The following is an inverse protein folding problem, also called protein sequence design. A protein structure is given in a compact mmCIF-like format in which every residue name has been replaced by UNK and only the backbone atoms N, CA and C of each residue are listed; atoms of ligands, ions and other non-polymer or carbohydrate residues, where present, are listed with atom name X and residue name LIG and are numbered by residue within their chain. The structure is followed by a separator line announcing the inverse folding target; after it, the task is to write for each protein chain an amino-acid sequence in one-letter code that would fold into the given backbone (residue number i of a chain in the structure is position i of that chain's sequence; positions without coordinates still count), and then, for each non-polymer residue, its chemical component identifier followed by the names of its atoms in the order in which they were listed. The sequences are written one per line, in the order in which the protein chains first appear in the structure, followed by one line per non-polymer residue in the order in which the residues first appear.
data_IF_966072743736
#
_entry.id   IF_966072743736
#
_cell.length_a   1.000
_cell.length_b   1.000
_cell.length_c   1.000
_cell.angle_alpha   90.00
_cell.angle_beta   90.00
_cell.angle_gamma   90.00
#
_symmetry.space_group_name_H-M   'P 1'
#
loop_
_entity.id
_entity.type
_entity.pdbx_description
1 polymer ?
#
# COMPACT_ATOMS: atom_id res chain seq x y z
N UNK A 1 -2.73 -24.08 2.10
CA UNK A 1 -1.77 -23.78 0.73
C UNK A 1 -2.70 -23.74 -0.22
N UNK A 2 -2.43 -23.40 -1.51
CA UNK A 2 -2.97 -23.18 -2.64
C UNK A 2 -1.98 -23.53 -4.08
N UNK A 3 -2.15 -24.49 -4.57
CA UNK A 3 -1.17 -25.36 -5.63
C UNK A 3 -1.50 -24.46 -6.79
N UNK A 4 -2.97 -23.43 -7.15
CA UNK A 4 -3.22 -22.98 -8.36
C UNK A 4 -1.75 -22.24 -8.76
N UNK A 5 -1.40 -22.79 -10.56
CA UNK A 5 -0.80 -22.73 -11.66
C UNK A 5 -0.57 -20.80 -11.68
N UNK A 6 0.56 -20.24 -12.20
CA UNK A 6 0.24 -19.04 -12.96
C UNK A 6 -0.44 -18.82 -14.40
N UNK A 7 -0.25 -20.00 -15.34
CA UNK A 7 -1.49 -20.24 -16.00
C UNK A 7 -2.73 -20.45 -15.96
N UNK A 8 -3.36 -21.22 -14.74
CA UNK A 8 -4.34 -21.38 -14.38
C UNK A 8 -5.39 -19.70 -14.10
N UNK A 9 -4.01 -18.99 -13.07
CA UNK A 9 -4.51 -17.63 -12.96
C UNK A 9 -4.72 -16.57 -13.86
N UNK A 10 -3.84 -16.74 -15.18
CA UNK A 10 -4.13 -16.09 -16.02
C UNK A 10 -5.15 -16.43 -17.06
N UNK A 11 -5.65 -17.95 -17.06
CA UNK A 11 -6.99 -18.18 -17.61
C UNK A 11 -8.27 -17.64 -16.83
N UNK A 12 -8.24 -17.88 -15.53
CA UNK A 12 -9.16 -17.24 -14.62
C UNK A 12 -9.37 -16.10 -14.75
N UNK A 13 -8.29 -15.43 -14.85
CA UNK A 13 -8.30 -13.49 -14.78
C UNK A 13 -8.96 -13.29 -16.13
N UNK A 14 -8.25 -13.66 -17.48
CA UNK A 14 -8.91 -13.19 -18.46
C UNK A 14 -10.52 -13.65 -18.93
N UNK A 15 -10.80 -14.52 -17.75
CA UNK A 15 -12.55 -15.00 -18.25
C UNK A 15 -13.18 -14.05 -16.95
N UNK A 16 -12.93 -13.93 -16.09
CA UNK A 16 -13.22 -12.90 -15.23
C UNK A 16 -13.13 -11.35 -15.77
N UNK A 17 -12.45 -11.05 -16.50
CA UNK A 17 -12.41 -9.82 -17.32
C UNK A 17 -13.11 -9.56 -18.47
N UNK A 18 -13.29 -10.89 -19.13
CA UNK A 18 -13.81 -10.87 -20.50
C UNK A 18 -15.50 -11.17 -20.10
N UNK A 19 -15.90 -11.14 -19.23
CA UNK A 19 -17.16 -10.98 -18.26
C UNK A 19 -17.45 -10.04 -17.56
N UNK A 20 -17.24 -9.34 -17.02
CA UNK A 20 -16.84 -7.75 -17.23
C UNK A 20 -16.88 -7.60 -15.52
N UNK A 21 -15.99 -9.13 -14.87
CA UNK A 21 -15.99 -9.04 -13.57
C UNK A 21 -14.55 -8.41 -12.87
N UNK A 22 -14.29 -8.12 -12.14
CA UNK A 22 -12.90 -7.54 -11.84
C UNK A 22 -12.09 -9.02 -11.25
N UNK A 23 -10.68 -8.99 -11.55
CA UNK A 23 -10.03 -9.88 -11.86
C UNK A 23 -9.33 -10.22 -10.11
N UNK A 24 -9.85 -11.77 -9.35
CA UNK A 24 -9.88 -12.02 -8.06
C UNK A 24 -9.23 -13.44 -8.33
N UNK A 25 -8.75 -14.01 -7.27
CA UNK A 25 -8.76 -15.59 -7.17
C UNK A 25 -9.78 -16.04 -6.48
N UNK A 26 -10.62 -16.84 -7.04
CA UNK A 26 -11.68 -17.48 -6.72
C UNK A 26 -11.99 -18.62 -5.71
N UNK A 27 -10.51 -18.46 -5.09
CA UNK A 27 -10.24 -19.62 -3.92
C UNK A 27 -10.51 -20.95 -3.95
N UNK A 28 -10.24 -21.52 -5.05
CA UNK A 28 -10.11 -23.37 -5.76
C UNK A 28 -9.87 -23.94 -4.09
N UNK A 29 -8.11 -23.94 -4.14
CA UNK A 29 -8.05 -24.51 -2.83
C UNK A 29 -8.18 -24.37 -1.38
N UNK A 30 -9.32 -23.18 -0.85
CA UNK A 30 -9.61 -23.03 0.00
C UNK A 30 -11.16 -23.98 0.21
N UNK A 31 -11.39 -24.94 -0.85
CA UNK A 31 -12.30 -26.41 -0.40
C UNK A 31 -12.02 -27.27 -0.81
N UNK A 32 -10.98 -27.69 -1.17
CA UNK A 32 -9.72 -28.27 -1.22
C UNK A 32 -9.58 -29.86 0.25
N UNK A 33 -9.92 -30.93 0.33
CA UNK A 33 -9.30 -31.98 1.25
C UNK A 33 -7.89 -32.28 1.56
N UNK A 34 -8.40 -32.73 2.80
CA UNK A 34 -6.72 -33.05 3.02
C UNK A 34 -6.17 -33.98 1.93
N UNK A 35 -7.05 -34.70 1.69
CA UNK A 35 -6.50 -35.58 1.19
C UNK A 35 -6.17 -35.48 -0.61
N UNK A 36 -6.63 -34.35 -1.33
CA UNK A 36 -6.43 -33.42 -2.35
C UNK A 36 -5.03 -32.78 -2.32
N UNK A 37 -4.99 -32.18 -1.15
CA UNK A 37 -3.73 -31.43 -0.96
C UNK A 37 -2.64 -32.30 -0.49
N UNK A 38 -2.54 -33.36 0.04
CA UNK A 38 -1.79 -34.14 0.11
C UNK A 38 -0.89 -34.89 -1.04
N UNK A 39 -2.44 -35.23 -1.91
CA UNK A 39 -1.72 -35.71 -3.18
C UNK A 39 -0.81 -34.63 -4.11
N UNK A 40 -0.81 -33.26 -4.10
CA UNK A 40 -0.37 -32.27 -4.57
C UNK A 40 1.39 -32.21 -4.15
N UNK A 41 1.23 -32.50 -2.51
CA UNK A 41 2.62 -32.68 -1.28
C UNK A 41 3.16 -33.88 -2.28
N UNK A 42 2.72 -35.27 -2.55
CA UNK A 42 3.86 -36.25 -2.75
C UNK A 42 3.54 -36.47 -3.81
N UNK A 43 3.11 -35.33 -5.19
CA UNK A 43 3.69 -34.91 -6.05
C UNK A 43 4.83 -34.02 -6.77
N UNK A 44 5.31 -33.87 -5.13
CA UNK A 44 6.43 -32.96 -5.21
C UNK A 44 5.93 -31.21 -5.48
N UNK A 45 4.81 -31.05 -5.29
CA UNK A 45 4.13 -29.44 -5.60
C UNK A 45 4.57 -28.45 -4.53
N UNK A 46 4.83 -27.65 -4.53
CA UNK A 46 5.28 -26.23 -3.79
C UNK A 46 3.90 -25.46 -3.62
N UNK A 47 3.06 -25.55 -2.96
CA UNK A 47 2.25 -24.03 -2.49
C UNK A 47 3.00 -23.13 -2.28
N UNK A 48 2.37 -21.80 -2.48
CA UNK A 48 1.80 -21.21 -2.30
C UNK A 48 0.99 -20.87 -0.85
N UNK A 49 0.97 -20.12 0.14
CA UNK A 49 0.22 -19.92 1.42
C UNK A 49 -0.68 -18.79 1.16
N UNK A 50 -1.80 -19.04 1.41
CA UNK A 50 -2.87 -17.90 1.70
C UNK A 50 -3.86 -17.68 2.38
N UNK A 51 -3.59 -16.30 3.17
CA UNK A 51 -4.76 -15.69 4.27
C UNK A 51 -6.19 -16.15 3.86
N UNK A 52 -7.16 -17.03 4.53
CA UNK A 52 -8.12 -16.71 4.21
C UNK A 52 -9.47 -15.39 5.27
N UNK A 53 -9.66 -14.34 3.99
CA UNK A 53 -10.88 -13.65 4.54
C UNK A 53 -12.00 -13.86 4.90
N UNK A 54 -12.08 -13.63 6.09
CA UNK A 54 -13.75 -13.95 6.26
C UNK A 54 -14.45 -13.32 5.56
N UNK A 55 -15.56 -13.81 5.07
CA UNK A 55 -16.87 -13.37 4.53
C UNK A 55 -17.84 -12.73 4.97
N UNK A 56 -18.90 -12.09 4.05
CA UNK A 56 -19.71 -11.35 4.69
C UNK A 56 -19.54 -10.37 5.80
N UNK A 57 -18.51 -9.87 5.91
CA UNK A 57 -17.99 -8.61 6.69
C UNK A 57 -17.50 -7.84 7.09
N UNK A 58 -17.68 -6.53 7.48
CA UNK A 58 -16.93 -5.50 7.02
C UNK A 58 -15.80 -5.01 8.04
N UNK A 59 -14.87 -4.46 7.24
CA UNK A 59 -13.69 -4.06 7.92
C UNK A 59 -13.31 -2.43 8.01
N UNK A 60 -13.58 -1.88 8.85
CA UNK A 60 -13.75 -0.40 9.15
C UNK A 60 -12.47 -0.09 10.16
N UNK A 61 -11.83 1.31 9.82
CA UNK A 61 -10.73 2.01 10.36
C UNK A 61 -10.89 3.66 9.97
N UNK A 62 -10.43 4.20 10.85
CA UNK A 62 -10.36 5.43 10.85
C UNK A 62 -9.15 6.12 10.21
N UNK A 63 -8.63 6.49 9.18
CA UNK A 63 -7.11 6.91 8.50
C UNK A 63 -7.18 8.36 8.91
N UNK A 64 -6.49 8.85 8.70
CA UNK A 64 -6.06 10.29 9.63
C UNK A 64 -6.26 11.13 8.68
N UNK A 65 -5.80 10.83 7.20
CA UNK A 65 -5.80 11.69 5.70
C UNK A 65 -6.87 11.22 5.63
N UNK A 66 -7.45 10.39 5.11
CA UNK A 66 -8.41 10.38 4.43
C UNK A 66 -9.92 9.88 4.74
N UNK A 67 -9.66 9.98 6.18
CA UNK A 67 -11.00 9.62 7.27
C UNK A 67 -11.90 8.45 7.29
N UNK A 68 -13.02 8.02 7.71
CA UNK A 68 -13.65 6.85 7.90
C UNK A 68 -13.70 6.24 6.62
N UNK A 69 -12.59 4.58 6.89
CA UNK A 69 -12.67 3.91 5.77
C UNK A 69 -13.42 2.30 6.14
N UNK A 70 -14.36 1.49 5.06
CA UNK A 70 -15.14 1.11 5.19
C UNK A 70 -15.03 0.14 3.90
N UNK A 71 -14.70 -1.31 4.32
CA UNK A 71 -14.52 -2.38 2.81
C UNK A 71 -15.31 -3.59 2.97
N UNK A 72 -16.22 -4.15 2.32
CA UNK A 72 -16.78 -5.48 2.58
C UNK A 72 -15.91 -6.72 2.42
N UNK A 73 -15.85 -7.52 3.27
CA UNK A 73 -15.02 -8.39 2.93
C UNK A 73 -15.27 -9.45 1.68
N UNK A 74 -16.29 -9.15 1.20
CA UNK A 74 -16.14 -10.20 -0.11
C UNK A 74 -15.93 -9.22 -1.30
N UNK A 75 -15.62 -7.95 -1.09
CA UNK A 75 -14.38 -7.26 -1.95
C UNK A 75 -13.32 -7.88 -2.01
N UNK A 76 -12.78 -8.22 -0.99
CA UNK A 76 -11.15 -8.79 -0.76
C UNK A 76 -10.81 -10.52 -0.90
N UNK A 77 -9.77 -10.48 -1.94
CA UNK A 77 -9.80 -11.41 -1.98
C UNK A 77 -8.68 -12.14 -1.47
N UNK A 78 -8.36 -13.88 -0.68
CA UNK A 78 -7.05 -14.21 -0.25
C UNK A 78 -6.41 -14.21 -0.87
N UNK A 79 -5.28 -13.25 0.03
CA UNK A 79 -3.66 -12.87 -0.47
C UNK A 79 -3.21 -14.18 0.05
N UNK A 80 -2.03 -13.87 -0.98
CA UNK A 80 -0.70 -14.64 -0.40
C UNK A 80 0.37 -14.45 0.74
N UNK A 81 0.49 -15.01 1.53
CA UNK A 81 1.56 -14.95 2.81
C UNK A 81 2.71 -15.52 2.92
N UNK A 82 2.53 -16.59 2.29
CA UNK A 82 3.89 -16.83 1.81
C UNK A 82 3.95 -17.12 0.55
N UNK A 83 5.48 -17.66 -0.01
CA UNK A 83 6.02 -17.58 -1.70
C UNK A 83 5.89 -19.23 -1.70
N UNK A 84 6.11 -19.56 -2.93
CA UNK A 84 6.64 -21.18 -3.19
C UNK A 84 8.11 -21.47 -2.53
N UNK A 85 9.16 -20.21 -2.37
CA UNK A 85 10.07 -20.37 -2.32
C UNK A 85 10.32 -19.88 -0.54
N UNK A 86 9.36 -20.28 0.07
CA UNK A 86 9.16 -19.94 1.53
C UNK A 86 9.01 -18.96 2.24
N UNK A 87 9.40 -17.40 1.39
CA UNK A 87 10.07 -15.73 1.94
C UNK A 87 8.21 -15.54 1.93
N UNK A 88 8.36 -14.82 3.44
CA UNK A 88 7.07 -14.30 3.04
C UNK A 88 6.58 -13.07 2.18
N UNK A 89 5.78 -12.78 2.05
CA UNK A 89 5.06 -11.32 1.21
C UNK A 89 4.85 -10.78 2.04
N UNK A 90 5.40 -8.99 0.99
CA UNK A 90 5.49 -7.60 1.70
C UNK A 90 4.20 -7.62 2.40
N UNK A 91 2.93 -8.35 1.82
CA UNK A 91 1.59 -8.19 2.69
C UNK A 91 1.60 -8.27 3.91
N UNK A 92 2.23 -9.99 4.40
CA UNK A 92 2.64 -10.52 5.59
C UNK A 92 3.33 -9.70 6.48
N UNK A 93 4.61 -9.74 5.60
CA UNK A 93 5.88 -9.44 6.56
C UNK A 93 5.69 -7.74 7.32
N UNK A 94 5.43 -7.02 6.61
CA UNK A 94 5.22 -5.40 6.80
C UNK A 94 4.06 -5.50 8.07
N UNK A 95 3.04 -5.98 7.73
CA UNK A 95 1.85 -5.85 8.35
C UNK A 95 2.67 -6.70 10.27
N UNK A 96 3.46 -7.20 10.36
CA UNK A 96 4.13 -8.27 11.16
C UNK A 96 4.95 -7.63 11.94
N UNK A 97 5.92 -7.19 10.97
CA UNK A 97 7.15 -6.46 11.37
C UNK A 97 6.48 -4.91 12.24
N UNK A 98 5.74 -4.10 11.64
CA UNK A 98 4.92 -2.91 12.19
C UNK A 98 4.25 -3.29 13.62
N UNK A 99 3.58 -4.36 13.51
CA UNK A 99 2.69 -4.75 15.08
C UNK A 99 3.98 -5.27 15.48
N UNK A 100 4.78 -6.19 15.86
CA UNK A 100 6.09 -6.67 16.14
C UNK A 100 6.77 -5.61 16.95
N UNK A 101 7.66 -4.94 16.20
CA UNK A 101 8.17 -3.17 16.12
C UNK A 101 7.77 -2.59 17.02
N UNK A 102 6.26 -2.67 17.11
CA UNK A 102 5.32 -1.14 18.14
C UNK A 102 5.30 -0.22 17.45
N UNK A 103 5.52 -0.11 16.01
CA UNK A 103 4.93 1.15 15.25
C UNK A 103 3.42 1.51 15.61
N UNK A 104 2.98 2.68 16.19
CA UNK A 104 1.87 3.36 16.55
C UNK A 104 1.52 4.03 15.16
N UNK A 105 1.74 4.41 14.46
CA UNK A 105 1.34 5.10 13.06
C UNK A 105 1.85 4.69 11.83
N UNK A 106 1.05 4.10 10.72
CA UNK A 106 1.76 3.85 9.86
C UNK A 106 1.73 4.82 8.68
N UNK A 107 2.79 5.85 8.14
CA UNK A 107 2.30 6.68 7.26
C UNK A 107 2.60 6.26 5.89
N UNK A 108 1.97 6.33 4.89
CA UNK A 108 2.11 5.75 3.50
C UNK A 108 1.76 6.25 2.73
N UNK A 109 2.14 5.80 0.91
CA UNK A 109 0.93 6.52 -0.12
C UNK A 109 -0.52 5.55 -0.42
N UNK A 110 -0.91 6.15 -0.59
CA UNK A 110 -2.75 5.89 -0.54
C UNK A 110 -2.82 4.80 -1.98
N UNK A 111 -1.52 4.06 -2.38
CA UNK A 111 -1.71 3.03 -3.43
C UNK A 111 -1.58 1.77 -2.66
N UNK A 112 -1.24 1.97 -1.47
CA UNK A 112 -1.56 1.11 -0.07
C UNK A 112 -2.59 1.25 0.65
N UNK A 113 -3.39 2.24 0.47
CA UNK A 113 -5.28 1.93 1.08
C UNK A 113 -6.17 0.93 0.87
N UNK A 114 -5.93 0.46 -0.17
CA UNK A 114 -6.77 -1.01 -0.26
C UNK A 114 -5.60 -2.46 0.43
N UNK A 115 -4.82 -2.12 1.13
CA UNK A 115 -3.75 -3.48 1.50
C UNK A 115 -4.01 -2.97 2.96
N UNK A 116 -4.77 -2.16 3.22
CA UNK A 116 -4.48 -2.05 5.14
C UNK A 116 -5.81 -2.87 5.60
N UNK A 117 -7.24 -3.09 4.82
CA UNK A 117 -7.82 -4.05 5.40
C UNK A 117 -7.62 -5.34 5.35
N UNK A 118 -6.76 -5.40 4.55
CA UNK A 118 -5.99 -7.06 4.63
C UNK A 118 -5.51 -7.25 5.32
N UNK A 119 -4.40 -6.06 5.95
CA UNK A 119 -3.23 -7.02 6.91
C UNK A 119 -4.48 -6.20 8.23
N UNK A 120 -5.24 -5.10 8.72
CA UNK A 120 -6.10 -5.16 9.92
C UNK A 120 -6.95 -6.87 10.14
N UNK A 121 -7.11 -7.55 8.85
CA UNK A 121 -7.75 -8.59 8.74
C UNK A 121 -6.66 -9.76 9.34
N UNK A 122 -5.51 -9.89 9.05
CA UNK A 122 -4.58 -10.55 9.50
C UNK A 122 -4.42 -10.35 10.54
N UNK A 123 -3.69 -9.25 11.36
CA UNK A 123 -3.57 -8.39 12.77
C UNK A 123 -4.37 -9.08 13.69
N UNK A 124 -5.64 -9.04 13.43
CA UNK A 124 -7.09 -9.73 14.18
C UNK A 124 -6.78 -10.80 14.30
N UNK A 125 -6.85 -11.68 13.62
CA UNK A 125 -6.63 -13.18 13.02
C UNK A 125 -5.84 -13.70 14.22
N UNK A 126 -4.27 -13.06 14.39
CA UNK A 126 -3.43 -13.37 14.96
C UNK A 126 -2.92 -12.72 16.26
N UNK A 127 -4.15 -12.28 16.66
CA UNK A 127 -4.65 -11.27 17.85
C UNK A 127 -2.85 -10.70 18.09
N UNK A 128 -2.63 -9.56 17.09
CA UNK A 128 -1.50 -8.74 17.16
C UNK A 128 -2.13 -7.57 17.56
N UNK A 129 -1.22 -6.24 17.77
CA UNK A 129 -1.60 -5.27 17.71
C UNK A 129 -1.47 -4.53 16.59
N UNK A 130 -2.93 -3.06 16.69
CA UNK A 130 -3.02 -2.97 15.21
C UNK A 130 -2.54 -1.44 15.14
N UNK A 131 -1.42 -1.06 14.32
CA UNK A 131 -1.33 0.44 13.84
C UNK A 131 -2.21 1.08 13.64
N UNK A 132 -2.14 2.45 13.95
CA UNK A 132 -3.11 3.84 13.48
C UNK A 132 -2.84 3.73 12.04
N UNK A 133 -3.68 4.43 10.99
CA UNK A 133 -3.22 4.24 9.63
C UNK A 133 -3.05 5.79 9.11
N UNK A 134 -2.66 6.46 8.04
CA UNK A 134 -2.29 7.57 7.91
C UNK A 134 -1.91 7.48 6.25
N UNK A 135 -2.62 7.82 5.20
CA UNK A 135 -2.93 7.03 3.86
C UNK A 135 -2.52 8.63 2.84
N UNK A 136 -1.05 8.91 2.51
CA UNK A 136 -0.77 10.20 1.77
C UNK A 136 -1.02 10.32 0.38
N UNK A 137 -1.71 11.16 -0.33
CA UNK A 137 -2.00 11.15 -2.31
C UNK A 137 -0.33 11.02 -2.53
N UNK A 138 -0.38 10.03 -3.54
CA UNK A 138 0.83 10.02 -4.34
C UNK A 138 0.75 11.50 -5.03
N UNK A 139 2.18 12.18 -5.70
CA UNK A 139 2.50 13.08 -6.65
C UNK A 139 2.17 12.71 -7.80
N UNK A 140 1.30 13.99 -8.41
CA UNK A 140 0.94 13.94 -9.89
C UNK A 140 2.25 14.78 -10.72
N UNK A 141 2.28 14.13 -11.76
CA UNK A 141 2.70 14.92 -12.92
C UNK A 141 2.19 16.53 -13.95
N UNK A 142 2.72 16.68 -14.49
CA UNK A 142 1.65 17.96 -15.17
C UNK A 142 0.22 17.29 -15.62
N UNK A 143 0.73 15.99 -16.41
CA UNK A 143 -0.56 15.28 -17.07
C UNK A 143 -1.61 14.47 -15.87
N UNK A 144 -1.37 14.98 -14.70
CA UNK A 144 -2.16 14.49 -14.00
C UNK A 144 -2.15 12.58 -13.33
N UNK A 145 -0.65 12.11 -13.93
CA UNK A 145 -0.80 10.70 -13.77
C UNK A 145 0.10 10.90 -12.70
N UNK A 146 0.59 9.38 -11.77
CA UNK A 146 1.35 9.52 -10.70
C UNK A 146 2.70 9.51 -11.05
N UNK A 147 3.28 9.96 -10.51
CA UNK A 147 5.00 10.51 -10.57
C UNK A 147 5.68 9.01 -11.15
N UNK A 148 6.24 8.84 -12.02
CA UNK A 148 7.22 7.47 -12.26
C UNK A 148 8.01 8.24 -12.96
N UNK A 149 9.81 7.37 -13.17
CA UNK A 149 10.71 7.22 -13.78
C UNK A 149 10.34 7.67 -15.04
N UNK A 150 9.36 7.31 -15.79
CA UNK A 150 9.01 7.67 -17.15
C UNK A 150 8.91 8.62 -17.35
N UNK A 151 7.74 9.18 -16.13
CA UNK A 151 6.94 10.26 -16.79
C UNK A 151 7.40 12.01 -16.09
N UNK A 152 9.45 11.94 -15.59
CA UNK A 152 10.32 13.03 -15.29
C UNK A 152 9.65 13.15 -13.88
N UNK A 153 10.07 11.99 -13.19
CA UNK A 153 10.27 11.47 -11.89
C UNK A 153 11.55 12.15 -11.40
N UNK A 154 12.01 13.05 -10.51
CA UNK A 154 13.46 13.44 -10.41
C UNK A 154 13.37 13.05 -9.17
N UNK A 155 14.50 12.00 -8.96
CA UNK A 155 14.99 11.90 -7.33
C UNK A 155 15.98 12.65 -6.27
N UNK A 156 16.15 12.47 -5.20
CA UNK A 156 16.21 13.12 -4.70
C UNK A 156 18.19 13.22 -5.07
N UNK A 157 18.12 12.51 -5.48
CA UNK A 157 19.94 12.59 -6.34
C UNK A 157 19.81 13.54 -7.62
N UNK A 158 19.26 13.17 -8.49
CA UNK A 158 18.64 13.70 -9.73
C UNK A 158 18.86 15.46 -9.25
N UNK A 159 17.90 15.87 -8.15
CA UNK A 159 17.42 17.45 -7.42
C UNK A 159 18.85 18.08 -7.09
N UNK A 160 19.88 17.08 -7.10
CA UNK A 160 21.39 17.00 -5.83
C UNK A 160 22.12 17.55 -7.05
N UNK A 161 22.03 16.78 -8.36
CA UNK A 161 22.69 16.79 -9.48
C UNK A 161 22.79 18.40 -10.19
N UNK A 162 21.77 18.31 -10.28
CA UNK A 162 20.89 19.69 -10.77
C UNK A 162 21.29 20.68 -9.97
N UNK A 163 21.71 20.87 -8.86
CA UNK A 163 22.38 21.94 -7.87
C UNK A 163 21.15 22.46 -7.31
N UNK A 164 19.93 21.95 -6.93
CA UNK A 164 18.99 22.10 -6.09
C UNK A 164 19.70 21.68 -4.92
N UNK A 165 19.32 22.72 -3.61
CA UNK A 165 19.74 23.30 -2.47
C UNK A 165 18.77 22.06 -1.44
N UNK A 166 19.07 21.51 -0.70
CA UNK A 166 18.35 21.11 -0.03
C UNK A 166 17.29 21.41 0.97
N UNK A 167 17.99 22.69 1.61
CA UNK A 167 16.84 23.59 2.18
C UNK A 167 15.51 23.98 1.44
N UNK A 168 15.86 24.15 0.03
CA UNK A 168 14.76 24.43 -1.03
C UNK A 168 14.00 23.05 -1.36
N UNK A 169 14.13 21.94 -1.23
CA UNK A 169 13.96 21.05 -1.77
C UNK A 169 13.05 20.47 -0.30
N UNK A 170 13.43 20.52 1.01
CA UNK A 170 12.57 20.25 2.04
C UNK A 170 11.38 21.16 1.94
N UNK A 171 11.98 22.73 1.96
CA UNK A 171 10.62 23.60 2.22
C UNK A 171 9.57 23.17 1.22
N UNK A 172 9.82 23.17 -0.27
CA UNK A 172 8.68 22.48 -0.82
C UNK A 172 7.79 21.52 -1.08
N UNK A 173 9.00 20.25 -0.45
CA UNK A 173 7.69 19.10 -0.57
C UNK A 173 7.44 18.90 1.00
N UNK A 174 7.40 19.84 2.19
CA UNK A 174 6.67 19.99 3.32
C UNK A 174 5.47 20.40 2.60
N UNK A 175 5.41 21.92 1.76
CA UNK A 175 4.13 22.24 1.74
C UNK A 175 3.29 21.57 0.18
N UNK A 176 4.03 20.41 -0.87
CA UNK A 176 3.35 19.97 -1.59
C UNK A 176 3.02 18.70 -0.22
N UNK A 177 1.46 19.10 -0.81
CA UNK A 177 0.38 18.33 0.32
C UNK A 177 0.37 18.23 1.51
N UNK A 178 0.73 19.34 1.76
CA UNK A 178 0.23 19.53 3.57
C UNK A 178 0.34 21.37 3.52
N UNK A 179 -0.61 21.91 4.36
CA UNK A 179 -0.45 23.33 4.76
C UNK A 179 0.33 24.16 5.33
N UNK A 180 1.07 24.86 5.02
CA UNK A 180 2.10 25.45 6.03
C UNK A 180 1.69 27.10 5.50
N UNK A 181 1.37 27.72 6.52
CA UNK A 181 0.41 29.13 6.21
C UNK A 181 1.32 30.78 5.86
N UNK A 182 2.76 29.87 5.41
CA UNK A 182 3.22 31.54 5.38
C UNK A 182 4.42 30.61 4.11
N UNK A 183 5.24 31.54 3.60
CA UNK A 183 6.25 31.56 2.64
C UNK A 183 7.48 31.77 2.86
N UNK A 184 7.91 31.66 4.13
CA UNK A 184 9.43 31.86 4.73
C UNK A 184 10.04 30.27 4.98
N UNK A 185 11.00 30.77 4.14
CA UNK A 185 12.32 29.40 4.21
C UNK A 185 12.69 29.12 5.68
N UNK A 186 11.81 27.73 6.13
CA UNK A 186 12.06 27.21 7.10
C UNK A 186 13.49 26.22 7.30
N UNK A 187 14.23 26.15 8.51
CA UNK A 187 15.18 25.44 8.75
C UNK A 187 14.26 23.82 8.77
N UNK A 188 14.99 22.84 9.08
CA UNK A 188 14.10 21.50 9.21
C UNK A 188 13.65 21.36 10.18
N UNK A 189 14.10 21.92 11.36
CA UNK A 189 13.80 21.81 12.80
C UNK A 189 12.59 22.76 13.10
N UNK A 190 12.21 23.58 12.36
CA UNK A 190 11.05 24.24 12.15
C UNK A 190 10.38 24.05 11.35
N UNK A 191 10.52 22.88 10.24
CA UNK A 191 9.71 22.29 9.42
C UNK A 191 8.82 21.14 10.37
N UNK A 192 9.27 20.43 10.80
CA UNK A 192 9.44 19.52 11.95
C UNK A 192 8.17 20.21 12.98
N UNK A 193 8.65 21.51 13.59
CA UNK A 193 7.86 21.75 14.78
C UNK A 193 6.72 21.97 13.95
N UNK A 194 6.38 22.71 12.87
CA UNK A 194 5.38 23.14 12.06
C UNK A 194 4.51 22.08 11.87
N UNK A 195 4.81 20.55 11.55
CA UNK A 195 4.32 19.05 11.01
C UNK A 195 2.86 18.81 12.19
N UNK A 196 1.90 18.86 11.28
CA UNK A 196 0.77 18.19 12.09
C UNK A 196 -0.32 17.93 10.97
N UNK A 197 -0.21 16.11 11.68
CA UNK A 197 -1.13 15.49 10.33
C UNK A 197 -2.74 15.71 10.00
N UNK A 198 -3.21 16.50 10.38
CA UNK A 198 -4.55 17.27 10.28
C UNK A 198 -4.41 18.38 9.09
N UNK A 199 -2.89 18.77 8.87
CA UNK A 199 -2.77 19.46 7.94
C UNK A 199 -2.49 18.65 6.56
N UNK A 200 -2.45 17.27 6.30
CA UNK A 200 -1.93 16.77 5.25
C UNK A 200 -3.41 16.26 4.41
N UNK A 201 -2.98 16.95 3.25
CA UNK A 201 -3.97 17.04 2.13
C UNK A 201 -4.34 15.71 1.54
N UNK A 202 -5.42 15.40 1.89
CA UNK A 202 -6.66 14.09 0.85
C UNK A 202 -6.72 14.00 -0.48
N UNK A 203 -6.00 15.36 -1.19
CA UNK A 203 -5.99 15.03 -2.36
C UNK A 203 -4.42 14.74 -2.93
N UNK A 204 -4.48 14.50 -4.62
CA UNK A 204 -3.33 14.35 -4.70
C UNK A 204 -2.87 15.95 -5.09
N UNK A 205 -1.47 16.17 -4.89
CA UNK A 205 -0.96 17.19 -5.49
C UNK A 205 0.20 17.31 -6.47
N UNK A 206 0.19 18.47 -7.06
CA UNK A 206 1.05 18.42 -8.73
C UNK A 206 2.27 18.94 -8.21
N UNK A 207 3.74 18.29 -8.66
CA UNK A 207 4.59 18.40 -8.40
C UNK A 207 4.90 19.05 -9.52
N UNK A 208 6.11 20.62 -9.44
CA UNK A 208 6.19 21.48 -10.05
C UNK A 208 7.53 22.00 -9.69
N UNK A 209 8.60 21.80 -10.69
CA UNK A 209 9.58 22.51 -11.10
C UNK A 209 9.90 24.08 -11.02
N UNK A 210 8.94 24.49 -11.51
CA UNK A 210 9.01 26.16 -11.50
C UNK A 210 8.78 26.15 -9.89
N UNK A 211 7.48 25.73 -9.24
CA UNK A 211 7.26 25.79 -7.93
C UNK A 211 9.06 25.88 -6.98
N UNK A 212 9.14 24.35 -7.63
CA UNK A 212 10.71 24.44 -6.35
C UNK A 212 11.74 25.26 -6.72
N UNK A 213 12.00 25.93 -7.66
CA UNK A 213 13.04 26.92 -8.23
C UNK A 213 12.76 28.26 -7.22
N UNK A 214 11.43 28.26 -6.71
CA UNK A 214 11.09 29.87 -5.87
C UNK A 214 11.75 29.68 -4.56
N UNK A 215 12.11 28.62 -4.23
CA UNK A 215 12.95 28.12 -2.54
C UNK A 215 14.23 27.99 -2.91
#
# INVERSE_FOLDING_TARGET
PCFTSEEELKIIRRNQIAAGQPPRYTGVWSQASEEEVQEEFDKGNKPVYRFRIPKKRTISFTDLVKGEQSFATDDLDDFIVRKKDSTPTFMFANAIDDSLMGVDLVLRGDDHLSNTPRQIALLKALNLALPRYAHVSLFTGSDGAPLSKRNGSLSISDLKERGYLPIAVANYLSRVGHTINDNDLKTQKELADSFETKNISSSPSKFDLDQLLFW
#
